data_IF_430322773527
#
_entry.id   IF_430322773527
#
_cell.length_a   1.000
_cell.length_b   1.000
_cell.length_c   1.000
_cell.angle_alpha   90.00
_cell.angle_beta   90.00
_cell.angle_gamma   90.00
#
_symmetry.space_group_name_H-M   'P 1'
#
loop_
_entity.id
_entity.type
_entity.pdbx_description
1 polymer ?
#
# COMPACT_ATOMS: atom_id res chain seq x y z
N UNK A 1 -26.51 -9.08 12.65
CA UNK A 1 -25.55 -8.90 13.58
C UNK A 1 -24.08 -9.02 12.85
N UNK A 2 -24.63 -10.01 12.06
CA UNK A 2 -23.03 -10.72 10.87
C UNK A 2 -22.51 -9.43 10.02
N UNK A 3 -23.73 -9.04 9.72
CA UNK A 3 -23.61 -7.77 8.29
C UNK A 3 -22.79 -6.60 9.38
N UNK A 4 -23.05 -5.79 10.07
CA UNK A 4 -22.29 -5.19 11.26
C UNK A 4 -20.95 -5.20 11.10
N UNK A 5 -20.45 -6.69 11.79
CA UNK A 5 -19.23 -7.16 12.47
C UNK A 5 -18.45 -7.26 11.06
N UNK A 6 -19.13 -7.58 9.72
CA UNK A 6 -18.23 -8.00 8.68
C UNK A 6 -17.53 -6.63 7.98
N UNK A 7 -18.78 -5.37 8.12
CA UNK A 7 -18.60 -4.04 7.83
C UNK A 7 -17.24 -3.68 8.75
N UNK A 8 -17.37 -3.79 9.77
CA UNK A 8 -16.41 -3.53 11.12
C UNK A 8 -15.27 -4.13 10.55
N UNK A 9 -15.08 -5.37 10.00
CA UNK A 9 -13.81 -6.10 10.03
C UNK A 9 -13.26 -6.16 8.92
N UNK A 10 -13.64 -4.81 7.58
CA UNK A 10 -13.31 -5.17 6.53
C UNK A 10 -11.39 -4.54 6.67
N UNK A 11 -10.54 -4.86 5.95
CA UNK A 11 -9.52 -4.52 6.11
C UNK A 11 -9.35 -3.54 5.35
N UNK A 12 -8.29 -2.44 5.85
CA UNK A 12 -8.43 -1.10 5.11
C UNK A 12 -6.99 -1.18 4.20
N UNK A 13 -6.64 -0.88 3.32
CA UNK A 13 -5.39 -0.31 2.58
C UNK A 13 -5.23 0.94 2.28
N UNK A 14 -4.39 1.55 2.44
CA UNK A 14 -3.55 3.19 2.03
C UNK A 14 -2.84 2.62 0.67
N UNK A 15 -3.71 3.44 -0.42
CA UNK A 15 -3.31 3.25 -1.38
C UNK A 15 -2.28 5.01 -1.98
N UNK A 16 -1.00 4.86 -2.28
CA UNK A 16 -0.09 6.15 -2.49
C UNK A 16 0.33 6.51 -3.78
N UNK A 17 -0.30 7.38 -4.57
CA UNK A 17 0.50 7.50 -5.92
C UNK A 17 0.20 9.05 -6.23
N UNK A 18 1.17 9.10 -6.68
CA UNK A 18 0.79 10.80 -7.57
C UNK A 18 -0.31 11.21 -8.98
N UNK A 19 -1.13 10.38 -8.74
CA UNK A 19 -1.65 10.03 -10.20
C UNK A 19 -2.95 9.62 -9.57
N UNK A 20 -4.14 10.51 -9.87
CA UNK A 20 -5.47 10.68 -9.77
C UNK A 20 -6.08 9.66 -10.35
N UNK A 21 -5.95 9.29 -11.33
CA UNK A 21 -6.09 8.18 -12.23
C UNK A 21 -5.96 6.78 -11.66
N UNK A 22 -4.52 7.24 -10.98
CA UNK A 22 -4.20 5.06 -10.50
C UNK A 22 -4.60 5.24 -9.43
N UNK A 23 -4.61 6.68 -8.60
CA UNK A 23 -5.54 6.05 -7.12
C UNK A 23 -6.89 5.72 -7.25
N UNK A 24 -7.59 6.29 -8.24
CA UNK A 24 -9.10 5.94 -8.76
C UNK A 24 -9.09 4.89 -9.17
N UNK A 25 -8.84 4.14 -9.46
CA UNK A 25 -8.51 2.86 -10.29
C UNK A 25 -8.04 1.86 -9.08
N UNK A 26 -6.89 2.11 -8.63
CA UNK A 26 -6.40 1.19 -7.18
C UNK A 26 -7.77 1.08 -6.44
N UNK A 27 -8.60 2.05 -6.15
CA UNK A 27 -9.66 2.42 -5.20
C UNK A 27 -10.88 1.37 -6.08
N UNK A 28 -11.11 1.91 -6.82
CA UNK A 28 -12.20 1.32 -7.55
C UNK A 28 -12.02 -0.89 -7.51
N UNK A 29 -10.77 -1.15 -7.89
CA UNK A 29 -10.57 -2.76 -7.66
C UNK A 29 -10.40 -3.21 -6.67
N UNK A 30 -9.52 -2.48 -5.17
CA UNK A 30 -9.92 -2.53 -4.08
C UNK A 30 -11.39 -2.95 -3.12
N UNK A 31 -12.27 -1.76 -3.64
CA UNK A 31 -12.93 -2.16 -2.63
C UNK A 31 -14.02 -3.00 -3.42
N UNK A 32 -14.19 -3.24 -4.78
CA UNK A 32 -14.49 -4.17 -5.46
C UNK A 32 -14.29 -5.94 -4.95
N UNK A 33 -13.19 -5.55 -4.30
CA UNK A 33 -12.86 -7.01 -3.42
C UNK A 33 -12.88 -7.28 -2.34
N UNK A 34 -13.27 -5.81 -1.12
CA UNK A 34 -14.26 -6.24 -0.06
C UNK A 34 -12.79 -5.62 0.87
N UNK A 35 -12.07 -4.64 0.58
CA UNK A 35 -11.67 -3.66 1.36
C UNK A 35 -11.81 -2.41 1.39
N UNK A 36 -11.50 -1.10 2.60
CA UNK A 36 -11.76 -0.07 2.60
C UNK A 36 -10.20 0.52 2.31
N UNK A 37 -10.34 1.54 1.57
CA UNK A 37 -9.52 2.12 0.47
C UNK A 37 -9.14 3.94 1.17
N UNK A 38 -7.99 3.90 1.39
CA UNK A 38 -7.54 5.32 1.73
C UNK A 38 -6.54 5.63 0.87
N UNK A 39 -6.99 7.30 0.45
CA UNK A 39 -5.68 7.07 -0.72
C UNK A 39 -4.67 8.36 -0.09
N UNK A 40 -3.75 8.67 -1.14
CA UNK A 40 -2.95 9.62 -0.49
C UNK A 40 -2.15 10.07 -1.74
N UNK A 41 -1.95 11.39 -2.25
CA UNK A 41 -1.10 11.58 -3.53
C UNK A 41 0.45 11.58 -3.51
N UNK A 42 0.96 12.04 -1.79
CA UNK A 42 2.13 12.04 -1.80
C UNK A 42 2.51 11.28 -0.54
N UNK A 43 4.51 11.69 -0.23
CA UNK A 43 4.89 10.87 1.12
C UNK A 43 4.32 11.51 2.09
N UNK A 44 4.21 12.88 2.20
CA UNK A 44 3.96 13.30 3.38
C UNK A 44 2.22 13.08 3.61
N UNK A 45 1.48 13.00 2.59
CA UNK A 45 0.10 12.38 2.76
C UNK A 45 -0.21 11.50 3.22
N UNK A 46 1.00 10.35 2.32
CA UNK A 46 0.80 9.04 3.03
C UNK A 46 1.37 8.55 4.93
N UNK A 47 2.05 9.55 5.13
CA UNK A 47 1.86 9.60 6.69
C UNK A 47 1.09 9.77 7.57
N UNK A 48 0.31 11.04 7.29
CA UNK A 48 -1.12 11.76 7.86
C UNK A 48 -1.79 10.53 7.93
N UNK A 49 -1.92 10.25 6.71
CA UNK A 49 -3.28 8.91 6.49
C UNK A 49 -3.10 7.78 7.04
N UNK A 50 -1.55 7.49 7.04
CA UNK A 50 -1.68 5.92 7.74
C UNK A 50 -2.10 6.36 9.04
N UNK A 51 -1.52 7.43 10.19
CA UNK A 51 -1.47 7.37 11.25
C UNK A 51 -3.25 7.70 11.54
N UNK A 52 -3.78 8.68 10.87
CA UNK A 52 -5.30 8.29 11.17
C UNK A 52 -5.62 7.26 10.94
N UNK A 53 -5.82 6.49 10.17
CA UNK A 53 -6.90 5.30 9.38
C UNK A 53 -5.94 3.94 10.05
N UNK A 54 -4.73 3.70 10.34
CA UNK A 54 -4.00 2.56 10.50
C UNK A 54 -4.28 1.28 9.31
N UNK A 55 -3.39 1.37 8.19
CA UNK A 55 -4.00 0.82 7.38
C UNK A 55 -3.55 -0.74 7.61
N UNK A 56 -4.27 -1.79 7.05
CA UNK A 56 -3.65 -3.26 7.17
C UNK A 56 -2.89 -3.65 6.15
N UNK A 57 -2.58 -2.83 5.38
CA UNK A 57 -1.43 -3.01 3.92
C UNK A 57 -1.52 -1.02 3.30
N UNK A 58 -0.40 -1.16 3.01
CA UNK A 58 -0.24 0.17 1.86
C UNK A 58 0.83 -0.39 0.65
N UNK A 59 0.10 0.23 -0.65
CA UNK A 59 0.73 0.24 -1.64
C UNK A 59 1.10 1.57 -1.67
N UNK A 60 2.53 1.44 -1.86
CA UNK A 60 3.20 2.80 -1.77
C UNK A 60 3.98 2.80 -3.48
N UNK A 61 3.82 3.62 -3.90
CA UNK A 61 4.48 4.06 -5.35
C UNK A 61 5.89 4.84 -4.80
N UNK A 62 6.65 4.50 -5.56
CA UNK A 62 8.31 4.70 -4.93
C UNK A 62 8.80 5.73 -5.65
N UNK A 63 7.71 6.99 -7.14
CA UNK A 63 8.23 7.68 -7.58
C UNK A 63 7.21 8.80 -7.03
N UNK A 64 7.32 9.48 -6.07
CA UNK A 64 6.63 10.60 -5.51
C UNK A 64 6.98 11.75 -5.19
N UNK A 65 6.27 12.95 -5.56
CA UNK A 65 6.74 14.65 -5.85
C UNK A 65 7.84 14.98 -4.25
N UNK A 66 7.25 14.93 -3.67
CA UNK A 66 7.75 15.65 -2.44
C UNK A 66 8.57 14.60 -1.53
N UNK A 67 8.29 13.28 -1.06
CA UNK A 67 9.55 12.44 -0.43
C UNK A 67 9.24 11.34 -1.26
N UNK A 68 10.30 10.82 -1.76
CA UNK A 68 10.44 9.43 -2.17
C UNK A 68 9.84 8.61 -1.50
N UNK A 69 9.71 7.31 -2.61
CA UNK A 69 9.01 6.18 -1.60
C UNK A 69 9.73 5.46 -0.82
N UNK A 70 10.89 5.97 -0.80
CA UNK A 70 11.86 5.19 -0.38
C UNK A 70 11.77 5.52 1.29
N UNK A 71 11.68 6.86 1.25
CA UNK A 71 11.99 7.97 2.68
C UNK A 71 10.37 7.67 3.06
N UNK A 72 9.70 7.62 2.48
CA UNK A 72 8.20 7.28 3.25
C UNK A 72 7.93 5.58 3.59
N UNK A 73 8.44 4.91 3.24
CA UNK A 73 8.28 3.56 3.69
C UNK A 73 9.47 3.22 5.44
N UNK A 74 10.66 4.42 5.01
CA UNK A 74 11.43 4.21 6.48
C UNK A 74 10.90 5.07 7.29
N UNK A 75 10.29 6.24 7.01
CA UNK A 75 9.29 6.50 7.94
C UNK A 75 8.14 5.91 8.64
N UNK A 76 7.33 4.79 7.74
CA UNK A 76 6.51 4.17 8.38
C UNK A 76 6.96 2.97 9.39
N UNK A 77 8.56 2.44 9.16
CA UNK A 77 8.45 1.62 9.48
C UNK A 77 9.30 2.25 10.86
N UNK A 78 9.09 3.10 11.30
CA UNK A 78 10.36 3.73 12.55
C UNK A 78 9.14 3.95 13.45
N UNK A 79 7.76 4.32 12.89
CA UNK A 79 6.41 4.38 13.86
C UNK A 79 6.21 2.74 14.17
N UNK A 80 6.37 2.62 15.34
CA UNK A 80 6.14 1.29 16.07
C UNK A 80 4.70 0.51 15.93
N UNK A 81 3.85 0.90 15.30
CA UNK A 81 1.98 0.44 14.94
C UNK A 81 2.51 0.16 13.52
N UNK A 82 2.92 0.30 12.60
CA UNK A 82 3.61 -0.15 11.31
C UNK A 82 4.59 -0.82 11.32
N UNK A 83 5.55 -1.61 12.28
CA UNK A 83 7.11 -1.99 12.02
C UNK A 83 6.54 -3.39 10.98
N UNK A 84 5.04 -3.90 11.07
CA UNK A 84 4.96 -5.33 10.58
C UNK A 84 3.79 -5.24 9.28
N UNK A 85 3.51 -3.84 8.94
CA UNK A 85 2.59 -4.01 8.56
C UNK A 85 2.96 -3.94 7.00
N UNK A 86 2.02 -4.77 6.29
CA UNK A 86 2.19 -5.09 4.64
C UNK A 86 2.71 -3.72 4.05
N UNK A 87 3.60 -3.65 3.23
CA UNK A 87 3.96 -2.35 2.02
C UNK A 87 4.58 -3.08 1.18
N UNK A 88 3.57 -2.66 -0.26
CA UNK A 88 4.11 -3.36 -1.19
C UNK A 88 4.27 -2.24 -2.43
N UNK A 89 5.48 -2.24 -2.16
CA UNK A 89 6.29 -1.32 -3.22
C UNK A 89 5.64 -1.15 -4.75
N UNK A 90 5.39 -0.13 -5.17
CA UNK A 90 4.76 -0.29 -6.85
C UNK A 90 5.51 0.61 -7.23
N UNK A 91 6.47 0.17 -8.88
CA UNK A 91 7.38 0.63 -9.44
C UNK A 91 7.08 0.84 -11.10
N UNK A 92 7.77 1.69 -11.65
CA UNK A 92 7.74 1.48 -13.27
C UNK A 92 8.99 1.06 -13.53
N UNK A 93 10.04 1.20 -12.51
CA UNK A 93 11.45 0.46 -12.52
C UNK A 93 11.09 -1.01 -11.98
N UNK A 94 11.45 -1.97 -12.67
CA UNK A 94 11.58 -3.32 -12.05
C UNK A 94 12.66 -4.05 -12.74
N UNK A 95 14.19 -3.64 -11.64
CA UNK A 95 15.02 -4.13 -12.03
C UNK A 95 15.39 -5.00 -11.12
N UNK A 96 16.34 -6.16 -10.57
CA UNK A 96 17.30 -6.17 -9.41
C UNK A 96 17.53 -5.30 -8.10
N UNK A 97 18.30 -4.24 -8.98
CA UNK A 97 18.57 -3.45 -8.17
C UNK A 97 17.80 -2.33 -7.37
N UNK A 98 16.27 -2.03 -7.77
CA UNK A 98 15.60 -1.47 -7.56
C UNK A 98 14.37 -2.40 -6.35
N UNK A 99 14.36 -3.88 -6.92
CA UNK A 99 13.93 -4.80 -6.19
C UNK A 99 14.61 -4.74 -4.66
N UNK A 100 16.03 -4.83 -4.95
CA UNK A 100 16.71 -4.87 -3.64
C UNK A 100 16.49 -3.63 -2.44
N UNK A 101 16.71 -2.34 -3.61
CA UNK A 101 16.71 -1.59 -2.46
C UNK A 101 15.15 -1.29 -1.94
N UNK A 102 14.03 -1.59 -2.22
CA UNK A 102 12.93 -1.64 -1.95
C UNK A 102 12.64 -2.28 -1.07
N UNK A 103 13.18 -3.14 -0.44
CA UNK A 103 13.19 -4.45 0.51
C UNK A 103 14.33 -3.71 1.37
N UNK A 104 15.43 -3.16 1.32
CA UNK A 104 16.63 -2.78 1.98
C UNK A 104 16.09 -1.58 2.63
N UNK A 105 15.12 -0.61 2.33
CA UNK A 105 14.25 0.28 2.86
C UNK A 105 12.82 -0.19 3.67
N UNK A 106 12.27 -1.32 3.57
CA UNK A 106 11.51 -2.16 4.58
C UNK A 106 10.15 -2.50 3.63
N UNK A 107 9.96 -2.46 2.47
CA UNK A 107 9.20 -3.52 1.62
C UNK A 107 9.06 -4.41 2.09
N UNK A 108 7.51 -4.87 1.95
CA UNK A 108 7.30 -6.62 2.30
C UNK A 108 7.47 -7.07 0.89
N UNK A 109 7.12 -6.66 -0.04
CA UNK A 109 7.01 -6.87 -1.78
C UNK A 109 7.29 -5.61 -2.41
N UNK A 110 7.18 -5.90 -3.76
CA UNK A 110 7.29 -5.06 -4.85
C UNK A 110 6.33 -5.79 -5.98
N UNK A 111 5.88 -4.74 -6.68
CA UNK A 111 5.40 -5.27 -8.20
C UNK A 111 5.15 -3.86 -9.41
N UNK A 112 5.74 -4.21 -10.21
CA UNK A 112 6.29 -3.40 -11.26
C UNK A 112 4.90 -2.79 -12.15
N UNK A 113 5.16 -1.59 -12.62
CA UNK A 113 4.16 -1.23 -13.22
C UNK A 113 3.83 -0.95 -14.85
N UNK A 114 3.46 -1.92 -15.83
CA UNK A 114 1.77 -2.20 -15.35
C UNK A 114 1.56 -3.38 -15.10
N UNK A 115 0.70 -3.59 -13.86
CA UNK A 115 0.62 -4.75 -13.62
C UNK A 115 -1.07 -5.33 -13.96
N UNK A 116 -1.16 -6.36 -13.51
CA UNK A 116 -2.33 -7.16 -14.20
C UNK A 116 -3.34 -6.89 -12.35
N UNK A 117 -4.51 -6.90 -12.88
CA UNK A 117 -5.45 -6.93 -11.53
C UNK A 117 -5.19 -8.04 -10.86
N UNK A 118 -5.19 -9.76 -11.51
CA UNK A 118 -5.00 -10.17 -10.68
C UNK A 118 -3.91 -10.64 -10.01
N UNK A 119 -3.17 -10.21 -10.44
CA UNK A 119 -1.48 -10.97 -9.82
C UNK A 119 -1.42 -9.35 -8.63
N UNK A 120 -1.77 -8.00 -8.74
CA UNK A 120 -2.03 -7.56 -7.71
C UNK A 120 -3.14 -7.83 -6.30
N UNK A 121 -4.02 -7.97 -6.48
CA UNK A 121 -5.18 -8.57 -5.52
C UNK A 121 -4.66 -9.87 -5.24
N UNK A 122 -4.18 -10.94 -6.02
CA UNK A 122 -3.76 -11.54 -5.01
C UNK A 122 -2.60 -11.64 -3.92
N UNK A 123 -1.61 -10.78 -4.52
CA UNK A 123 -0.32 -9.82 -3.29
C UNK A 123 -0.89 -9.32 -2.09
N UNK A 124 -1.71 -8.77 -2.29
CA UNK A 124 -3.00 -8.20 -1.01
C UNK A 124 -3.36 -9.00 -0.41
N UNK A 125 -4.03 -10.10 -1.25
CA UNK A 125 -4.54 -11.25 -0.48
C UNK A 125 -3.43 -11.68 0.43
N UNK A 126 -2.92 -12.37 -0.31
CA UNK A 126 -1.70 -13.39 0.07
C UNK A 126 -0.92 -12.42 1.98
N UNK A 127 -0.71 -10.99 1.02
CA UNK A 127 0.29 -10.13 2.11
C UNK A 127 -0.91 -10.38 3.85
N UNK A 128 -2.58 -9.84 3.31
CA UNK A 128 -3.40 -9.53 4.33
C UNK A 128 -3.96 -10.73 4.98
N UNK A 129 -3.61 -12.11 4.28
CA UNK A 129 -3.85 -13.35 5.13
C UNK A 129 -3.28 -13.66 6.62
N UNK A 130 -1.75 -13.87 5.35
CA UNK A 130 -0.51 -14.09 6.85
C UNK A 130 -0.07 -12.71 7.82
N UNK A 131 -0.86 -11.94 7.36
CA UNK A 131 -0.16 -10.88 8.15
C UNK A 131 -1.01 -10.55 9.18
N UNK A 132 -2.50 -11.14 8.77
CA UNK A 132 -3.35 -11.12 9.46
C UNK A 132 -3.58 -12.29 10.83
#
# INVERSE_FOLDING_TARGET
MDELTTTEQKQHILVVDDSEDMRDLLQRLLERAGYRVVVAEDGQASLTQAKLYHPDLVLMDLSLPDMDGWEAVRHLRKMPEFRTTPIIAVTAHVSPREAERAMAAGCTAHLGKPFETRVLLGEVARLLKDGG
#
